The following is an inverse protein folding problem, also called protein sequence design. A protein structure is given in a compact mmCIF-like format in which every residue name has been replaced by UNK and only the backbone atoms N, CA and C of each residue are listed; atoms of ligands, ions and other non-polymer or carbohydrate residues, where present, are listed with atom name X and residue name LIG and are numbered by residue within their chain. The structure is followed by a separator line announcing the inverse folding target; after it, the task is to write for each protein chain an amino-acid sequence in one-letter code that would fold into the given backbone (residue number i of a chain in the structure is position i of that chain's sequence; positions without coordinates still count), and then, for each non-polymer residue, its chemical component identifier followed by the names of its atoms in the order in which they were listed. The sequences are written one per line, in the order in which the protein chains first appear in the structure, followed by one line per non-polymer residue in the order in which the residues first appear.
data_IF_798289964895
#
_entry.id   IF_798289964895
#
_cell.length_a   1.000
_cell.length_b   1.000
_cell.length_c   1.000
_cell.angle_alpha   90.00
_cell.angle_beta   90.00
_cell.angle_gamma   90.00
#
_symmetry.space_group_name_H-M   'P 1'
#
loop_
_entity.id
_entity.type
_entity.pdbx_description
1 polymer ?
#
# COMPACT_ATOMS: atom_id res chain seq x y z
N UNK A 1 20.57 -11.34 -9.01
CA UNK A 1 21.27 -10.37 -7.90
C UNK A 1 22.07 -10.86 -6.38
N UNK A 2 23.20 -10.24 -6.23
CA UNK A 2 24.71 -11.12 -5.58
C UNK A 2 23.47 -10.85 -4.30
N UNK A 3 23.71 -11.26 -3.13
CA UNK A 3 23.60 -10.96 -1.88
C UNK A 3 24.77 -9.69 -1.10
N UNK A 4 24.21 -8.77 -0.52
CA UNK A 4 24.79 -7.74 -0.10
C UNK A 4 25.34 -8.30 1.73
N UNK A 5 26.66 -8.65 1.74
CA UNK A 5 26.90 -9.34 2.56
C UNK A 5 27.35 -7.78 4.06
N UNK A 6 27.20 -7.05 3.21
CA UNK A 6 27.62 -5.35 4.28
C UNK A 6 27.49 -4.35 3.87
N UNK A 7 27.21 -2.97 4.76
CA UNK A 7 26.85 -1.72 4.25
C UNK A 7 28.22 -1.22 4.24
N UNK A 8 28.54 -0.01 3.46
CA UNK A 8 29.53 0.66 3.17
C UNK A 8 29.32 1.99 3.82
N UNK A 9 30.65 2.59 4.08
CA UNK A 9 30.98 3.82 5.04
C UNK A 9 29.74 5.03 4.19
N UNK A 10 29.94 5.14 2.93
CA UNK A 10 29.12 5.95 2.29
C UNK A 10 27.84 5.75 2.21
N UNK A 11 26.92 4.39 2.26
CA UNK A 11 25.88 3.63 2.60
C UNK A 11 25.29 4.53 3.93
N UNK A 12 25.91 3.94 5.03
CA UNK A 12 25.70 4.12 6.08
C UNK A 12 25.67 5.51 6.50
N UNK A 13 26.33 7.02 6.14
CA UNK A 13 26.50 8.30 6.50
C UNK A 13 25.24 8.61 5.50
N UNK A 14 24.59 7.77 4.75
CA UNK A 14 23.20 8.06 3.65
C UNK A 14 21.93 7.70 4.72
N UNK A 15 21.93 6.43 5.48
CA UNK A 15 21.31 6.54 6.12
C UNK A 15 20.37 7.62 6.89
N UNK A 16 21.17 8.56 8.33
CA UNK A 16 20.59 9.27 8.41
C UNK A 16 19.62 10.18 7.50
N UNK A 17 20.46 10.85 6.55
CA UNK A 17 19.41 11.69 5.84
C UNK A 17 18.39 10.99 5.36
N UNK A 18 18.31 9.28 4.89
CA UNK A 18 17.36 8.88 4.33
C UNK A 18 16.12 8.48 5.60
N UNK A 19 16.37 8.21 6.83
CA UNK A 19 15.58 8.14 8.02
C UNK A 19 14.99 9.76 8.09
N UNK A 20 15.92 10.82 8.51
CA UNK A 20 15.28 12.08 8.78
C UNK A 20 14.39 12.79 7.43
N UNK A 21 14.25 11.91 6.69
CA UNK A 21 13.47 12.55 4.93
C UNK A 21 11.70 11.78 5.74
N UNK A 22 12.29 10.50 5.86
CA UNK A 22 10.82 9.08 5.81
C UNK A 22 10.25 9.52 7.05
N UNK A 23 10.95 9.75 8.13
CA UNK A 23 10.30 10.51 9.89
C UNK A 23 9.40 11.64 9.29
N UNK A 24 9.90 13.25 9.10
CA UNK A 24 9.28 14.11 8.10
C UNK A 24 8.27 13.97 7.31
N UNK A 25 8.23 13.17 6.37
CA UNK A 25 7.33 12.67 5.53
C UNK A 25 5.58 11.77 6.23
N UNK A 26 5.88 11.12 7.24
CA UNK A 26 5.44 10.20 7.88
C UNK A 26 4.62 10.79 9.14
N UNK A 27 4.96 12.24 9.87
CA UNK A 27 4.74 12.75 10.65
C UNK A 27 4.15 14.31 9.91
N UNK A 28 3.79 14.07 8.83
CA UNK A 28 3.52 15.24 8.41
C UNK A 28 2.00 15.22 8.30
N UNK A 29 1.22 16.39 8.35
CA UNK A 29 -0.59 16.66 8.53
C UNK A 29 -0.84 17.57 7.58
N UNK A 30 -0.04 17.63 6.49
CA UNK A 30 -0.06 19.02 5.23
C UNK A 30 -1.36 17.87 4.76
N UNK A 31 -1.73 18.53 3.46
CA UNK A 31 -2.91 17.89 2.09
C UNK A 31 -2.06 16.93 1.86
N UNK A 32 -2.77 15.71 1.58
CA UNK A 32 -2.09 14.76 0.65
C UNK A 32 -1.91 15.00 -0.56
N UNK A 33 -1.09 14.71 -1.39
CA UNK A 33 -0.86 14.55 -2.94
C UNK A 33 -1.40 13.48 -3.35
N UNK A 34 -2.83 13.41 -3.63
CA UNK A 34 -3.27 12.13 -4.30
C UNK A 34 -3.08 11.74 -5.39
N UNK A 35 -2.46 12.68 -6.08
CA UNK A 35 -2.25 12.45 -7.88
C UNK A 35 -0.92 11.93 -7.74
N UNK A 36 -0.02 12.24 -7.13
CA UNK A 36 1.42 11.57 -6.61
C UNK A 36 1.42 10.49 -6.33
N UNK A 37 0.37 10.15 -4.81
CA UNK A 37 0.24 8.63 -4.74
C UNK A 37 -0.19 8.22 -4.78
N UNK A 38 -1.34 8.50 -5.92
CA UNK A 38 -1.99 7.66 -7.25
C UNK A 38 -1.24 7.05 -8.04
N UNK A 39 -0.16 7.56 -8.64
CA UNK A 39 0.82 7.80 -10.04
C UNK A 39 2.11 6.44 -9.14
N UNK A 40 2.44 6.62 -8.08
CA UNK A 40 3.46 5.70 -7.44
C UNK A 40 2.71 4.24 -7.15
N UNK A 41 1.40 4.40 -6.86
CA UNK A 41 0.92 3.09 -6.04
C UNK A 41 0.94 2.41 -7.58
N UNK A 42 0.13 2.72 -8.72
CA UNK A 42 0.25 2.13 -9.83
C UNK A 42 1.49 1.82 -10.64
N UNK A 43 2.73 2.35 -10.60
CA UNK A 43 4.21 1.80 -10.82
C UNK A 43 4.33 0.99 -10.08
N UNK A 44 3.76 0.47 -8.46
CA UNK A 44 4.42 0.11 -7.80
C UNK A 44 3.24 -1.79 -8.35
N UNK A 45 2.18 -1.58 -8.58
CA UNK A 45 2.09 -2.90 -9.63
C UNK A 45 2.29 -2.96 -10.57
N UNK A 46 2.50 -2.15 -11.62
CA UNK A 46 3.50 -2.38 -12.92
C UNK A 46 4.65 -2.95 -12.56
N UNK A 47 5.31 -2.96 -12.01
CA UNK A 47 6.59 -3.39 -11.39
C UNK A 47 6.49 -4.87 -11.09
N UNK A 48 5.70 -5.20 -10.41
CA UNK A 48 4.91 -6.23 -9.89
C UNK A 48 4.45 -7.57 -11.05
N UNK A 49 4.16 -7.15 -11.98
CA UNK A 49 3.35 -7.36 -13.18
C UNK A 49 1.90 -7.71 -12.40
N UNK A 50 1.43 -6.82 -11.76
CA UNK A 50 0.06 -7.23 -10.97
C UNK A 50 -0.63 -6.50 -11.68
N UNK A 51 -2.52 -7.09 -11.82
CA UNK A 51 -3.59 -6.18 -12.03
C UNK A 51 -3.71 -4.66 -11.56
N UNK A 52 -3.78 -4.11 -12.08
CA UNK A 52 -4.33 -2.16 -11.24
C UNK A 52 -5.56 -1.93 -10.55
N UNK A 53 -5.04 -1.47 -9.50
CA UNK A 53 -6.86 -1.41 -8.56
C UNK A 53 -7.39 -0.46 -9.41
N UNK A 54 -8.95 -1.62 -9.36
CA UNK A 54 -10.26 -0.80 -10.31
C UNK A 54 -11.16 0.27 -9.57
N UNK A 55 -10.68 0.39 -7.97
CA UNK A 55 -11.16 1.62 -7.52
C UNK A 55 -10.08 2.23 -6.56
N UNK A 56 -9.54 3.12 -6.63
CA UNK A 56 -8.80 4.46 -6.15
C UNK A 56 -9.77 5.08 -4.94
N UNK A 57 -9.62 4.86 -3.84
CA UNK A 57 -10.63 6.13 -2.72
C UNK A 57 -10.24 6.99 -2.62
N UNK A 58 -10.07 8.13 -2.28
CA UNK A 58 -9.38 9.53 -2.06
C UNK A 58 -10.24 10.35 -0.90
N UNK A 59 -9.87 10.08 0.29
CA UNK A 59 -10.68 10.60 1.94
C UNK A 59 -9.57 11.61 2.82
N UNK A 60 -10.71 12.29 3.19
CA UNK A 60 -10.03 13.73 3.88
C UNK A 60 -9.71 13.34 5.34
N UNK A 61 -10.07 12.06 5.46
CA UNK A 61 -9.55 12.19 6.97
C UNK A 61 -9.23 10.18 7.41
N UNK A 62 -8.60 9.43 8.27
CA UNK A 62 -8.08 8.31 8.85
C UNK A 62 -9.28 7.89 9.11
N UNK A 63 -10.66 8.52 10.03
CA UNK A 63 -11.79 8.24 10.10
C UNK A 63 -12.54 8.28 8.70
N UNK A 64 -12.73 8.38 7.74
CA UNK A 64 -13.25 8.82 6.30
C UNK A 64 -12.81 7.14 6.02
N UNK A 65 -11.81 7.03 6.01
CA UNK A 65 -10.80 5.73 5.14
C UNK A 65 -10.90 4.42 5.93
N UNK A 66 -11.55 4.23 7.11
CA UNK A 66 -12.06 3.11 7.79
C UNK A 66 -13.15 2.77 7.30
N UNK A 67 -14.61 4.10 6.92
CA UNK A 67 -15.63 3.65 6.41
C UNK A 67 -15.28 3.52 5.08
N UNK A 68 -14.09 4.14 4.04
CA UNK A 68 -14.74 4.22 2.65
C UNK A 68 -14.01 2.61 2.05
N UNK A 69 -13.33 2.19 2.64
CA UNK A 69 -12.42 0.78 2.20
C UNK A 69 -13.86 -0.40 2.89
N UNK A 70 -14.49 -1.02 3.50
CA UNK A 70 -15.99 -1.28 3.53
C UNK A 70 -16.57 -0.89 2.11
N UNK A 71 -16.93 0.35 2.43
CA UNK A 71 -18.08 0.88 1.57
C UNK A 71 -17.62 0.68 0.08
N UNK A 72 -16.13 0.84 -0.15
CA UNK A 72 -16.03 0.55 -1.86
C UNK A 72 -15.49 -0.76 -2.36
N UNK A 73 -15.41 -2.08 -1.55
CA UNK A 73 -16.03 -3.27 -1.26
C UNK A 73 -17.40 -4.00 -1.58
N UNK A 74 -18.32 -3.28 -1.06
CA UNK A 74 -19.64 -3.62 -1.30
C UNK A 74 -19.91 -2.53 -2.46
N UNK A 75 -19.54 -1.12 -2.89
CA UNK A 75 -19.83 -0.71 -4.64
C UNK A 75 -18.98 -1.69 -5.55
N UNK A 76 -18.06 -2.42 -5.68
CA UNK A 76 -17.87 -3.43 -6.33
C UNK A 76 -18.16 -4.11 -6.26
N UNK A 77 -18.79 -5.26 -5.54
CA UNK A 77 -19.81 -5.87 -5.27
C UNK A 77 -20.96 -6.20 -5.89
N UNK A 78 -21.69 -4.85 -5.35
CA UNK A 78 -22.84 -4.61 -6.36
C UNK A 78 -23.21 -4.42 -8.09
N UNK A 79 -21.78 -3.85 -8.56
CA UNK A 79 -21.63 -3.29 -9.28
C UNK A 79 -20.39 -4.85 -10.29
N UNK A 80 -20.49 -6.11 -9.90
CA UNK A 80 -20.34 -7.15 -10.65
C UNK A 80 -18.68 -7.39 -10.63
N UNK A 81 -17.86 -6.25 -9.74
CA UNK A 81 -16.40 -6.42 -10.23
C UNK A 81 -15.81 -7.33 -9.07
N UNK A 82 -16.23 -7.87 -8.08
CA UNK A 82 -15.92 -9.16 -7.50
C UNK A 82 -15.75 -10.42 -7.98
N UNK A 83 -13.82 -10.64 -8.55
CA UNK A 83 -14.06 -12.08 -8.16
C UNK A 83 -13.88 -12.13 -6.63
N UNK A 84 -13.91 -13.09 -5.79
CA UNK A 84 -14.03 -13.86 -4.24
C UNK A 84 -12.63 -13.84 -4.26
N UNK A 85 -11.48 -13.97 -5.09
CA UNK A 85 -9.93 -14.69 -4.72
C UNK A 85 -9.49 -14.18 -3.98
N UNK A 86 -9.71 -12.80 -3.25
CA UNK A 86 -8.72 -12.01 -2.36
C UNK A 86 -8.85 -12.31 -0.92
N UNK A 87 -10.04 -12.23 -0.40
CA UNK A 87 -10.76 -12.63 1.17
C UNK A 87 -10.87 -13.99 1.49
N UNK A 88 -10.91 -14.66 0.36
CA UNK A 88 -10.69 -16.51 0.48
C UNK A 88 -9.50 -16.77 0.61
N UNK A 89 -8.23 -16.51 0.31
CA UNK A 89 -6.55 -16.63 0.66
C UNK A 89 -6.53 -15.79 1.74
N UNK A 90 -6.67 -14.81 2.13
CA UNK A 90 -6.20 -14.52 3.53
C UNK A 90 -6.81 -15.41 4.52
N UNK A 91 -8.66 -15.97 4.19
CA UNK A 91 -8.82 -16.58 5.04
C UNK A 91 -8.62 -18.07 5.40
N UNK A 92 -8.07 -18.56 4.06
CA UNK A 92 -7.63 -19.76 4.53
C UNK A 92 -6.46 -20.41 5.27
N UNK A 93 -5.42 -19.10 4.93
CA UNK A 93 -3.85 -18.98 5.38
C UNK A 93 -3.88 -18.57 6.50
N UNK A 94 -4.78 -17.98 7.16
CA UNK A 94 -4.85 -17.74 8.93
C UNK A 94 -5.72 -19.32 9.02
N UNK A 95 -6.36 -19.80 8.42
CA UNK A 95 -7.31 -21.09 9.16
C UNK A 95 -6.23 -22.33 9.23
N UNK A 96 -5.86 -22.56 8.10
CA UNK A 96 -4.45 -23.28 8.22
C UNK A 96 -2.95 -22.93 9.31
N UNK A 97 -3.45 -22.10 9.65
CA UNK A 97 -2.09 -21.59 10.83
C UNK A 97 -2.48 -21.68 12.52
N UNK A 98 -3.96 -21.91 12.28
CA UNK A 98 -4.16 -22.12 13.55
C UNK A 98 -5.58 -23.73 14.09
N UNK A 99 -5.15 -24.38 13.41
CA UNK A 99 -5.65 -26.10 12.85
C UNK A 99 -4.52 -26.53 13.06
#
# INVERSE_FOLDING_TARGET
MKKIESITNEQLAQCRLWVEKWVAIGLSTEPADFNRAESAVRKCYNLIGADQPKLILRVGSPYAAHLAGPLGIYLLSVLGFCQNDCLDHVGDQVGDQVR
#
